data_IF_919945848651
#
_entry.id   IF_919945848651
#
_cell.length_a   1.000
_cell.length_b   1.000
_cell.length_c   1.000
_cell.angle_alpha   90.00
_cell.angle_beta   90.00
_cell.angle_gamma   90.00
#
_symmetry.space_group_name_H-M   'P 1'
#
loop_
_entity.id
_entity.type
_entity.pdbx_description
1 polymer ?
#
# COMPACT_ATOMS: atom_id res chain seq x y z
N UNK A 1 23.75 4.24 -16.66
CA UNK A 1 22.61 4.99 -16.20
C UNK A 1 22.54 4.48 -14.62
N UNK A 2 23.17 5.45 -13.52
CA UNK A 2 22.67 5.59 -12.43
C UNK A 2 21.36 6.17 -11.97
N UNK A 3 20.29 5.36 -11.87
CA UNK A 3 18.94 5.72 -11.53
C UNK A 3 18.53 6.15 -10.44
N UNK A 4 18.72 7.63 -10.20
CA UNK A 4 19.04 8.41 -8.74
C UNK A 4 17.40 7.47 -8.05
N UNK A 5 18.03 6.95 -6.73
CA UNK A 5 17.50 6.17 -5.75
C UNK A 5 16.28 7.43 -5.29
N UNK A 6 15.28 7.31 -6.34
CA UNK A 6 13.99 8.31 -5.72
C UNK A 6 13.79 8.04 -4.01
N UNK A 7 13.42 8.88 -3.37
CA UNK A 7 12.75 8.74 -1.81
C UNK A 7 11.39 8.02 -2.25
N UNK A 8 10.54 7.99 -0.99
CA UNK A 8 9.50 7.53 -0.96
C UNK A 8 8.33 8.47 -1.15
N UNK A 9 9.05 9.78 -0.69
CA UNK A 9 8.72 10.66 -0.78
C UNK A 9 7.74 11.52 -2.17
N UNK A 10 8.97 11.23 -3.13
CA UNK A 10 9.45 11.26 -4.12
C UNK A 10 8.31 10.26 -5.20
N UNK A 11 8.70 9.80 -4.68
CA UNK A 11 7.89 8.01 -5.15
C UNK A 11 6.25 8.57 -5.35
N UNK A 12 5.64 8.73 -4.45
CA UNK A 12 4.30 9.05 -3.77
C UNK A 12 4.15 10.66 -4.76
N UNK A 13 4.76 11.91 -4.54
CA UNK A 13 4.74 12.89 -4.92
C UNK A 13 4.22 12.89 -6.55
N UNK A 14 4.99 12.16 -7.12
CA UNK A 14 5.15 11.91 -8.65
C UNK A 14 3.98 10.69 -9.20
N UNK A 15 3.60 9.52 -8.26
CA UNK A 15 2.25 8.99 -8.42
C UNK A 15 1.17 10.02 -8.28
N UNK A 16 1.39 10.76 -7.36
CA UNK A 16 -0.08 11.92 -7.01
C UNK A 16 -0.09 12.87 -8.38
N UNK A 17 1.13 13.33 -8.61
CA UNK A 17 0.81 14.36 -9.42
C UNK A 17 0.44 13.55 -11.09
N UNK A 18 0.86 12.39 -11.24
CA UNK A 18 0.36 11.78 -12.39
C UNK A 18 -1.02 11.33 -12.17
N UNK A 19 -1.67 10.92 -11.22
CA UNK A 19 -2.44 10.66 -11.22
C UNK A 19 -4.02 11.40 -11.37
N UNK A 20 -3.59 12.64 -10.28
CA UNK A 20 -4.49 14.01 -10.68
C UNK A 20 -4.13 14.62 -12.01
N UNK A 21 -3.41 14.35 -12.99
CA UNK A 21 -3.49 14.52 -14.78
C UNK A 21 -4.58 13.78 -15.29
N UNK A 22 -5.17 12.13 -15.05
CA UNK A 22 -5.81 11.53 -15.30
C UNK A 22 -6.79 10.97 -14.63
N UNK A 23 -7.44 11.75 -13.91
CA UNK A 23 -8.35 10.83 -12.76
C UNK A 23 -9.73 10.22 -13.29
N UNK A 24 -10.13 10.13 -14.73
CA UNK A 24 -11.06 9.55 -15.63
C UNK A 24 -10.26 8.34 -15.95
N UNK A 25 -9.22 8.53 -15.91
CA UNK A 25 -8.48 7.19 -17.31
C UNK A 25 -7.54 6.34 -15.79
N UNK A 26 -8.48 4.89 -15.72
CA UNK A 26 -7.31 4.08 -15.11
C UNK A 26 -5.97 3.68 -15.66
N UNK A 27 -4.96 3.30 -15.18
CA UNK A 27 -3.62 2.90 -15.64
C UNK A 27 -3.69 1.81 -15.85
N UNK A 28 -4.49 0.93 -15.33
CA UNK A 28 -4.49 -0.71 -15.06
C UNK A 28 -5.30 -1.01 -16.23
N UNK A 29 -4.80 -2.12 -17.07
CA UNK A 29 -5.61 -2.12 -18.44
C UNK A 29 -6.38 -3.53 -18.43
N UNK A 30 -5.49 -4.40 -17.12
CA UNK A 30 -6.38 -5.77 -16.71
C UNK A 30 -7.75 -5.55 -16.16
N UNK A 31 -8.94 -5.84 -16.49
CA UNK A 31 -10.41 -6.21 -16.43
C UNK A 31 -10.60 -6.58 -15.03
N UNK A 32 -9.77 -7.51 -14.69
CA UNK A 32 -9.90 -8.65 -13.34
C UNK A 32 -8.78 -7.75 -12.57
N UNK A 33 -7.69 -7.19 -12.59
CA UNK A 33 -6.58 -6.65 -11.66
C UNK A 33 -7.97 -4.86 -11.33
N UNK A 34 -8.22 -4.56 -12.21
CA UNK A 34 -8.79 -3.16 -12.30
C UNK A 34 -9.78 -3.52 -10.93
N UNK A 35 -10.90 -4.10 -11.48
CA UNK A 35 -12.04 -4.69 -10.47
C UNK A 35 -11.71 -5.22 -9.04
N UNK A 36 -10.34 -5.49 -8.64
CA UNK A 36 -9.53 -6.09 -7.34
C UNK A 36 -9.46 -4.95 -7.04
N UNK A 37 -8.89 -3.83 -7.55
CA UNK A 37 -8.44 -2.80 -7.17
C UNK A 37 -9.68 -1.77 -6.61
N UNK A 38 -10.59 -1.73 -7.79
CA UNK A 38 -12.16 -0.88 -7.57
C UNK A 38 -12.68 -1.41 -6.24
N UNK A 39 -12.60 -2.55 -5.89
CA UNK A 39 -13.21 -3.16 -4.72
C UNK A 39 -12.68 -2.84 -3.65
N UNK A 40 -11.05 -3.15 -3.59
CA UNK A 40 -10.72 -2.73 -2.24
C UNK A 40 -10.45 -0.88 -2.31
N UNK A 41 -10.84 0.00 -3.31
CA UNK A 41 -10.04 1.17 -2.63
C UNK A 41 -11.58 2.11 -2.50
N UNK A 42 -12.68 1.32 -3.11
CA UNK A 42 -14.15 1.67 -2.38
C UNK A 42 -13.99 0.92 -1.31
N UNK A 43 -13.89 -0.15 -0.76
CA UNK A 43 -14.64 -0.81 0.72
C UNK A 43 -14.97 0.16 1.69
N UNK A 44 -16.12 1.18 1.67
CA UNK A 44 -16.15 1.89 2.89
C UNK A 44 -16.23 1.27 4.31
N UNK A 45 -16.41 0.03 4.28
CA UNK A 45 -16.28 -0.86 5.58
C UNK A 45 -15.39 -1.23 6.11
N UNK A 46 -13.91 -0.93 5.33
CA UNK A 46 -12.91 -1.56 5.39
C UNK A 46 -11.54 -0.88 4.83
N UNK A 47 -11.34 0.58 4.98
CA UNK A 47 -9.84 1.58 4.39
C UNK A 47 -8.69 1.21 4.98
N UNK A 48 -8.41 0.06 5.40
CA UNK A 48 -7.14 -0.44 6.14
C UNK A 48 -6.52 -1.02 4.80
N UNK A 49 -7.20 -1.69 3.85
CA UNK A 49 -6.80 -2.55 3.24
C UNK A 49 -6.62 -1.79 1.99
N UNK A 50 -6.86 -0.56 1.79
CA UNK A 50 -6.04 0.63 0.44
C UNK A 50 -4.81 0.88 1.38
N UNK A 51 -4.65 0.98 2.26
CA UNK A 51 -3.37 1.80 3.26
C UNK A 51 -2.19 0.28 3.19
N UNK A 52 -2.53 -1.07 3.47
CA UNK A 52 -1.66 -1.61 3.31
C UNK A 52 -1.13 -1.92 1.87
N UNK A 53 -2.25 -2.28 1.00
CA UNK A 53 -1.68 -2.11 -0.43
C UNK A 53 -0.92 -1.09 -1.24
N UNK A 54 -1.01 0.39 -0.22
CA UNK A 54 0.03 1.47 -0.59
C UNK A 54 1.22 1.28 -0.15
N UNK A 55 1.37 0.81 1.49
CA UNK A 55 2.57 0.43 1.84
C UNK A 55 3.20 -0.77 1.28
N UNK A 56 2.72 -1.68 0.68
CA UNK A 56 3.25 -3.05 0.22
C UNK A 56 4.30 -2.45 -1.36
N UNK A 57 3.12 -1.66 -1.96
CA UNK A 57 3.60 -1.45 -3.09
C UNK A 57 4.78 0.05 -2.91
N UNK A 58 4.25 1.07 -2.71
CA UNK A 58 5.85 1.75 -2.30
C UNK A 58 7.20 0.74 -1.34
N UNK A 59 6.79 0.11 -0.40
CA UNK A 59 7.78 -0.82 -0.18
C UNK A 59 8.77 -0.98 -1.30
N UNK A 60 8.11 -1.96 -2.06
CA UNK A 60 8.66 -2.40 -3.70
C UNK A 60 8.94 -1.35 -4.58
N UNK A 61 8.51 -0.50 -4.99
CA UNK A 61 8.48 0.81 -5.96
C UNK A 61 10.36 1.39 -5.49
N UNK A 62 10.50 1.48 -4.02
CA UNK A 62 11.41 2.11 -3.14
C UNK A 62 13.02 1.21 -2.88
N UNK A 63 12.11 -0.27 -2.93
CA UNK A 63 13.26 -1.49 -2.59
C UNK A 63 13.07 -2.47 -3.63
N UNK A 64 13.42 -2.45 -5.19
CA UNK A 64 12.94 -3.62 -5.58
C UNK A 64 13.21 -5.25 -5.24
N UNK A 65 14.16 -5.40 -4.25
CA UNK A 65 14.69 -6.75 -3.78
C UNK A 65 13.60 -7.16 -2.99
N UNK A 66 12.96 -6.29 -2.42
CA UNK A 66 11.48 -6.77 -1.75
C UNK A 66 10.86 -7.72 -2.06
N UNK A 67 9.51 -8.36 -1.65
CA UNK A 67 8.62 -9.18 -1.85
C UNK A 67 7.30 -8.27 -1.52
N UNK A 68 6.67 -7.53 -2.30
CA UNK A 68 5.22 -6.76 -1.45
C UNK A 68 4.29 -7.67 -0.77
N UNK A 69 4.16 -9.00 -0.91
CA UNK A 69 3.73 -10.07 -0.21
C UNK A 69 4.40 -10.44 1.35
N UNK A 70 5.33 -9.79 1.45
CA UNK A 70 6.15 -9.82 3.16
C UNK A 70 6.43 -8.60 4.15
N UNK A 71 5.27 -8.28 3.79
CA UNK A 71 5.61 -6.82 4.65
C UNK A 71 5.20 -6.66 6.59
N UNK A 72 5.56 -8.03 6.54
CA UNK A 72 6.33 -8.09 8.01
C UNK A 72 7.42 -8.68 8.22
N UNK A 73 7.90 -8.36 9.05
CA UNK A 73 9.80 -8.64 9.48
C UNK A 73 9.54 -10.15 10.33
N UNK A 74 8.58 -10.06 10.36
CA UNK A 74 8.64 -11.80 11.04
C UNK A 74 8.53 -13.14 10.02
N UNK A 75 8.04 -12.64 8.73
CA UNK A 75 7.96 -13.52 7.79
C UNK A 75 9.38 -14.57 7.72
N UNK A 76 9.89 -13.13 8.27
CA UNK A 76 11.75 -13.23 7.32
C UNK A 76 12.19 -13.50 6.15
N UNK A 77 13.34 -13.97 5.79
CA UNK A 77 13.90 -13.53 4.63
C UNK A 77 14.69 -12.75 4.54
N UNK A 78 15.64 -12.59 3.18
CA UNK A 78 15.82 -11.04 2.55
C UNK A 78 15.33 -10.59 2.16
N UNK A 79 14.21 -11.17 1.34
CA UNK A 79 13.13 -10.01 1.05
C UNK A 79 12.27 -9.50 1.75
N UNK A 80 11.23 -10.11 3.19
CA UNK A 80 10.42 -9.45 3.44
C UNK A 80 11.15 -7.93 4.12
N UNK A 81 10.22 -6.94 4.52
CA UNK A 81 10.03 -5.71 4.90
C UNK A 81 9.01 -5.15 5.71
N UNK A 82 9.57 -4.34 6.56
CA UNK A 82 8.36 -3.78 7.72
C UNK A 82 7.36 -2.46 6.72
N UNK A 83 6.14 -3.50 6.19
CA UNK A 83 5.17 -2.54 5.53
C UNK A 83 4.50 -1.67 6.56
N UNK A 84 4.75 -1.69 7.85
CA UNK A 84 3.64 -0.73 9.10
C UNK A 84 4.97 0.51 8.81
N UNK A 85 6.42 0.48 8.75
CA UNK A 85 7.26 1.64 8.40
C UNK A 85 6.87 2.29 7.49
N UNK A 86 6.44 1.60 6.07
CA UNK A 86 6.36 2.59 5.64
C UNK A 86 4.93 3.37 5.46
N UNK A 87 3.77 2.57 6.19
CA UNK A 87 2.61 3.16 6.11
C UNK A 87 2.65 4.38 7.35
N UNK A 88 3.72 4.40 8.39
CA UNK A 88 3.95 5.40 9.75
C UNK A 88 4.19 6.47 9.14
N UNK A 89 5.68 6.33 8.32
CA UNK A 89 6.40 7.33 8.09
C UNK A 89 6.67 7.96 6.77
N UNK A 90 5.83 7.26 6.09
CA UNK A 90 5.08 8.17 4.35
C UNK A 90 4.14 8.36 4.07
N UNK A 91 3.29 6.87 4.08
CA UNK A 91 1.89 7.15 3.76
C UNK A 91 0.90 7.84 5.14
N UNK A 92 1.06 7.67 6.05
CA UNK A 92 0.77 8.46 7.39
C UNK A 92 0.42 10.27 6.52
N UNK A 93 1.76 11.25 6.41
CA UNK A 93 1.70 12.23 6.01
C UNK A 93 0.91 12.92 5.15
N UNK A 94 1.30 11.57 4.10
CA UNK A 94 1.19 11.98 2.46
C UNK A 94 -0.72 11.76 2.36
N UNK A 95 -1.51 10.87 3.21
CA UNK A 95 -2.74 10.75 3.42
C UNK A 95 -3.65 12.03 4.00
N UNK A 96 -3.06 12.08 4.78
CA UNK A 96 -3.15 13.25 5.85
C UNK A 96 -3.28 14.51 4.82
N UNK A 97 -1.74 14.96 4.19
CA UNK A 97 -1.94 15.93 3.61
C UNK A 97 -2.91 16.26 1.92
N UNK A 98 -3.20 15.14 1.81
CA UNK A 98 -3.98 15.31 0.37
C UNK A 98 -5.33 14.90 0.84
N UNK A 99 -5.70 14.82 2.32
CA UNK A 99 -7.10 14.32 2.44
C UNK A 99 -7.64 12.90 1.60
N UNK A 100 -6.99 11.84 2.01
CA UNK A 100 -7.15 10.52 0.75
C UNK A 100 -8.39 9.82 1.58
N UNK A 101 -9.28 9.79 1.17
CA UNK A 101 -10.14 8.83 1.91
C UNK A 101 -10.06 7.66 2.76
N UNK A 102 -8.80 7.48 3.35
CA UNK A 102 -8.71 5.80 4.13
C UNK A 102 -8.51 6.04 5.40
N UNK A 103 -8.17 5.12 6.46
CA UNK A 103 -8.36 5.04 7.76
C UNK A 103 -7.51 6.00 8.41
N UNK A 104 -7.89 6.20 9.66
CA UNK A 104 -7.04 7.13 10.16
C UNK A 104 -5.39 7.39 10.69
N UNK A 105 -5.67 5.81 10.98
CA UNK A 105 -4.51 4.65 11.87
C UNK A 105 -3.85 3.89 10.90
N UNK A 106 -2.84 3.37 11.06
CA UNK A 106 -1.96 2.09 10.12
C UNK A 106 -2.82 0.98 10.06
N UNK A 107 -2.78 0.78 8.53
CA UNK A 107 -3.55 -0.92 8.68
C UNK A 107 -2.76 -2.10 9.29
N UNK A 108 -1.36 -1.43 9.70
CA UNK A 108 -0.77 -2.78 10.34
C UNK A 108 -1.28 -3.45 11.46
N UNK A 109 -1.96 -2.31 12.39
CA UNK A 109 -3.18 -2.39 13.36
C UNK A 109 -4.02 -2.84 13.44
N UNK A 110 -4.94 -3.28 12.46
CA UNK A 110 -5.93 -3.88 12.45
C UNK A 110 -5.81 -5.10 12.36
N UNK A 111 -6.29 -5.67 13.64
CA UNK A 111 -6.59 -7.10 14.31
C UNK A 111 -6.73 -8.21 13.01
N UNK A 112 -8.01 -8.05 12.13
CA UNK A 112 -7.89 -8.71 10.74
C UNK A 112 -6.36 -8.79 9.73
N UNK A 113 -5.85 -8.21 9.97
CA UNK A 113 -4.72 -7.94 9.38
C UNK A 113 -3.25 -8.12 9.73
N UNK A 114 -3.66 -8.27 11.39
CA UNK A 114 -2.97 -8.74 12.43
C UNK A 114 -2.28 -10.47 12.71
N UNK A 115 -1.52 -10.94 11.42
CA UNK A 115 -1.07 -12.03 11.91
C UNK A 115 -2.22 -13.48 12.68
N UNK A 116 -3.17 -13.81 11.78
CA UNK A 116 -3.51 -15.09 11.40
C UNK A 116 -2.98 -15.59 10.31
N UNK A 117 -2.49 -16.77 10.72
CA UNK A 117 -1.59 -18.03 9.66
C UNK A 117 -2.33 -18.72 9.54
N UNK A 118 -3.55 -18.94 9.52
CA UNK A 118 -4.81 -19.65 10.08
C UNK A 118 -5.82 -19.14 9.60
N UNK A 119 -6.86 -19.60 8.11
CA UNK A 119 -8.10 -19.12 7.93
C UNK A 119 -9.25 -18.61 9.55
N UNK A 120 -9.98 -17.71 9.58
CA UNK A 120 -10.85 -17.36 10.26
C UNK A 120 -12.31 -18.32 10.05
N UNK A 121 -12.06 -19.50 10.91
CA UNK A 121 -13.58 -20.25 10.93
C UNK A 121 -14.76 -20.05 11.95
N UNK A 122 -15.71 -19.88 11.08
CA UNK A 122 -16.84 -20.28 11.96
C UNK A 122 -17.26 -20.73 12.67
N UNK A 123 -17.38 -21.33 13.78
CA UNK A 123 -18.07 -22.40 15.19
C UNK A 123 -19.72 -21.88 14.64
#
# INVERSE_FOLDING_TARGET
MTTSLQTPDQILKDIYDRANAVLEKTVVSDATIQERVDYVCRCISNRAGVRLLMSCLLGKLHNPSVDPRKPYTEIGGSDSFSGRTYDEQYLTPFINKHRLPCNPTTAFLTPTLRNINHALTTH
#
